data_IF_479881531306
#
_entry.id   IF_479881531306
#
_cell.length_a   1.000
_cell.length_b   1.000
_cell.length_c   1.000
_cell.angle_alpha   90.00
_cell.angle_beta   90.00
_cell.angle_gamma   90.00
#
_symmetry.space_group_name_H-M   'P 1'
#
loop_
_entity.id
_entity.type
_entity.pdbx_description
1 polymer ?
#
# COMPACT_ATOMS: atom_id res chain seq x y z
N UNK A 1 16.06 4.71 7.50
CA UNK A 1 16.31 6.16 8.42
C UNK A 1 15.60 5.94 9.71
N UNK A 2 16.08 6.86 10.50
CA UNK A 2 15.96 6.70 11.90
C UNK A 2 14.53 7.89 12.25
N UNK A 3 14.11 7.96 13.08
CA UNK A 3 13.03 8.68 13.53
C UNK A 3 13.68 9.64 14.73
N UNK A 4 13.05 11.29 14.21
CA UNK A 4 13.14 11.99 15.58
C UNK A 4 12.37 11.76 16.39
N UNK A 5 12.64 11.15 17.72
CA UNK A 5 11.71 11.16 18.71
C UNK A 5 11.16 12.22 19.79
N UNK A 6 12.31 13.38 19.98
CA UNK A 6 12.54 14.85 19.91
C UNK A 6 10.73 15.84 19.31
N UNK A 7 10.40 15.34 18.66
CA UNK A 7 9.43 15.62 18.01
C UNK A 7 8.25 15.45 18.38
N UNK A 8 6.68 15.78 18.94
CA UNK A 8 5.80 15.15 19.58
C UNK A 8 4.99 15.03 18.28
N UNK A 9 5.34 13.97 17.32
CA UNK A 9 4.61 13.70 15.95
C UNK A 9 3.32 12.53 16.41
N UNK A 10 4.19 11.57 17.34
CA UNK A 10 3.12 10.59 18.23
C UNK A 10 1.92 11.49 18.72
N UNK A 11 1.94 12.08 19.35
CA UNK A 11 0.76 12.70 20.09
C UNK A 11 -0.04 13.23 19.03
N UNK A 12 0.46 14.12 18.10
CA UNK A 12 -0.11 14.43 17.48
C UNK A 12 -1.06 14.11 16.06
N UNK A 13 -0.27 13.36 15.75
CA UNK A 13 -0.80 12.46 14.33
C UNK A 13 -1.79 11.28 15.25
N UNK A 14 -1.86 10.75 16.15
CA UNK A 14 -2.76 9.93 17.14
C UNK A 14 -4.17 11.31 17.87
N UNK A 15 -3.85 12.28 17.97
CA UNK A 15 -4.70 13.33 18.52
C UNK A 15 -5.67 13.70 16.47
N UNK A 16 -5.23 13.91 15.80
CA UNK A 16 -5.78 13.68 14.61
C UNK A 16 -6.35 12.76 14.15
N UNK A 17 -5.61 11.46 13.98
CA UNK A 17 -6.72 10.28 13.69
C UNK A 17 -8.27 10.31 14.50
N UNK A 18 -7.72 10.34 15.90
CA UNK A 18 -9.04 10.21 17.17
C UNK A 18 -10.19 11.39 16.57
N UNK A 19 -9.46 12.39 16.69
CA UNK A 19 -10.21 13.40 16.68
C UNK A 19 -11.08 13.32 15.04
N UNK A 20 -10.98 13.14 13.76
CA UNK A 20 -11.56 13.00 13.16
C UNK A 20 -12.34 11.74 12.50
N UNK A 21 -11.40 10.56 13.14
CA UNK A 21 -12.36 8.87 12.55
C UNK A 21 -13.21 8.67 13.73
N UNK A 22 -13.40 9.22 15.44
CA UNK A 22 -13.39 8.58 16.32
C UNK A 22 -15.27 8.18 16.18
N UNK A 23 -16.03 8.74 15.55
CA UNK A 23 -16.97 8.70 15.30
C UNK A 23 -17.32 7.33 13.65
N UNK A 24 -16.74 7.46 13.03
CA UNK A 24 -16.31 6.21 11.82
C UNK A 24 -17.28 4.92 12.55
N UNK A 25 -17.77 3.79 11.91
CA UNK A 25 -18.57 3.19 12.06
C UNK A 25 -17.69 1.93 12.96
N UNK A 26 -16.42 1.85 12.43
CA UNK A 26 -15.46 1.04 12.24
C UNK A 26 -14.24 1.44 13.58
N UNK A 27 -13.92 2.45 13.92
CA UNK A 27 -12.87 3.26 14.10
C UNK A 27 -12.72 2.63 15.54
N UNK A 28 -13.79 2.00 16.41
CA UNK A 28 -13.14 0.97 17.45
C UNK A 28 -12.76 -0.18 17.52
N UNK A 29 -13.18 -1.00 15.96
CA UNK A 29 -11.71 -2.10 16.18
C UNK A 29 -10.73 -2.08 15.88
N UNK A 30 -10.10 -1.01 15.34
CA UNK A 30 -8.89 -0.52 14.74
C UNK A 30 -8.32 0.31 15.42
N UNK A 31 -8.82 0.98 16.56
CA UNK A 31 -8.36 1.92 18.10
C UNK A 31 -7.63 1.39 18.40
N UNK A 32 -7.68 -0.02 19.06
CA UNK A 32 -6.43 -0.32 19.62
C UNK A 32 -5.28 -0.12 19.19
N UNK A 33 -5.19 -0.79 18.07
CA UNK A 33 -3.79 -1.15 17.11
C UNK A 33 -3.20 0.17 16.87
N UNK A 34 -4.02 1.55 16.53
CA UNK A 34 -3.74 2.46 16.16
C UNK A 34 -2.25 2.82 17.46
N UNK A 35 -3.42 3.31 18.27
CA UNK A 35 -2.92 3.93 19.45
C UNK A 35 -1.89 3.12 20.21
N UNK A 36 -1.36 1.62 20.15
CA UNK A 36 -0.63 1.17 20.50
C UNK A 36 0.82 1.64 19.99
N UNK A 37 0.78 1.97 18.29
CA UNK A 37 1.13 2.29 17.12
C UNK A 37 2.48 3.55 17.38
N UNK A 38 1.11 4.84 18.08
CA UNK A 38 1.35 6.22 18.12
C UNK A 38 1.73 6.36 19.95
N UNK A 39 1.73 5.26 20.71
CA UNK A 39 2.13 5.40 22.38
C UNK A 39 3.76 4.82 22.09
N UNK A 40 4.24 3.70 21.22
CA UNK A 40 5.35 3.33 21.10
C UNK A 40 6.00 4.03 20.55
N UNK A 41 7.53 4.47 20.93
CA UNK A 41 8.57 4.63 20.84
C UNK A 41 9.40 4.14 20.03
N UNK A 42 9.52 4.20 18.59
CA UNK A 42 10.07 3.71 17.19
C UNK A 42 11.74 4.03 17.00
N UNK A 43 12.53 3.61 16.60
CA UNK A 43 13.71 3.64 16.41
C UNK A 43 14.23 4.27 14.95
N UNK A 44 13.00 2.95 14.18
CA UNK A 44 13.74 2.99 12.66
C UNK A 44 11.93 3.14 11.93
N UNK A 45 12.13 4.20 10.93
CA UNK A 45 10.79 4.21 10.36
C UNK A 45 10.62 2.50 9.70
N UNK A 46 11.33 2.16 9.45
CA UNK A 46 10.97 0.95 8.79
C UNK A 46 9.96 -0.36 9.64
N UNK A 47 10.42 0.04 10.89
CA UNK A 47 10.06 -0.92 12.02
C UNK A 47 8.38 -0.50 12.15
N UNK A 48 8.04 0.69 12.22
CA UNK A 48 6.94 0.98 11.99
C UNK A 48 5.99 0.54 10.75
N UNK A 49 6.86 1.10 9.25
CA UNK A 49 5.82 0.94 8.49
C UNK A 49 5.84 -0.60 8.60
N UNK A 50 6.49 -1.68 8.98
CA UNK A 50 6.17 -3.10 8.71
C UNK A 50 5.15 -3.23 9.95
N UNK A 51 5.15 -2.84 10.87
CA UNK A 51 4.17 -3.27 11.71
C UNK A 51 2.44 -2.83 11.58
N UNK A 52 2.19 -1.39 10.61
CA UNK A 52 1.08 -0.95 9.99
C UNK A 52 1.05 -1.48 9.44
N UNK A 53 1.79 -1.97 7.91
CA UNK A 53 1.72 -3.09 6.63
C UNK A 53 1.02 -3.83 6.46
N UNK A 54 1.36 -4.69 8.00
CA UNK A 54 1.04 -6.70 8.30
C UNK A 54 -0.35 -6.29 8.75
N UNK A 55 -0.68 -5.20 9.88
CA UNK A 55 -1.90 -4.67 10.50
C UNK A 55 -2.73 -4.77 9.18
N UNK A 56 -2.76 -3.95 8.34
CA UNK A 56 -3.87 -3.17 7.01
C UNK A 56 -3.64 -4.91 6.21
N UNK A 57 -2.41 -5.46 5.84
CA UNK A 57 -2.70 -6.81 5.40
C UNK A 57 -3.58 -7.98 6.12
N UNK A 58 -3.73 -7.77 7.24
CA UNK A 58 -4.23 -8.48 8.05
C UNK A 58 -5.86 -8.17 8.17
N UNK A 59 -6.06 -6.87 8.40
CA UNK A 59 -7.67 -6.39 8.70
C UNK A 59 -8.00 -6.34 7.07
N UNK A 60 -7.33 -6.09 5.85
CA UNK A 60 -8.17 -6.48 4.51
C UNK A 60 -8.20 -8.08 4.25
N UNK A 61 -8.07 -8.74 4.72
CA UNK A 61 -7.73 -10.20 4.34
C UNK A 61 -7.08 -10.40 3.97
N UNK A 62 -5.84 -9.74 3.38
CA UNK A 62 -5.26 -10.50 1.95
C UNK A 62 -4.31 -11.48 2.13
N UNK A 63 -4.13 -12.61 1.27
CA UNK A 63 -3.58 -13.83 2.01
C UNK A 63 -2.52 -13.48 0.86
N UNK A 64 -1.77 -12.70 0.19
CA UNK A 64 -0.92 -12.79 -0.55
C UNK A 64 0.48 -12.64 0.00
N UNK A 65 1.60 -13.67 -0.13
CA UNK A 65 2.73 -13.75 0.57
C UNK A 65 3.82 -12.50 0.03
N UNK A 66 3.66 -12.02 1.60
CA UNK A 66 5.46 -10.79 1.55
C UNK A 66 6.71 -11.34 1.75
N UNK A 67 7.43 -10.96 0.92
CA UNK A 67 8.46 -11.45 1.13
C UNK A 67 9.57 -9.78 1.46
N UNK A 68 10.35 -9.80 2.58
CA UNK A 68 11.42 -8.43 2.39
C UNK A 68 12.43 -8.93 1.35
N UNK A 69 12.74 -7.36 0.71
CA UNK A 69 14.23 -7.86 0.08
C UNK A 69 14.94 -8.30 0.78
N UNK A 70 15.36 -7.61 1.84
CA UNK A 70 16.43 -7.67 2.74
C UNK A 70 16.89 -9.69 3.16
N UNK A 71 15.35 -10.19 2.73
CA UNK A 71 15.50 -12.01 3.24
C UNK A 71 15.94 -12.76 2.20
N UNK A 72 16.03 -11.69 0.34
CA UNK A 72 16.43 -12.13 -0.94
C UNK A 72 18.35 -11.86 -1.36
N UNK A 73 18.90 -12.40 -1.64
CA UNK A 73 19.89 -11.83 -2.57
C UNK A 73 19.66 -10.74 -3.58
N UNK A 74 20.24 -9.33 -3.00
CA UNK A 74 20.06 -8.59 -3.78
C UNK A 74 21.06 -8.32 -5.14
N UNK A 75 20.51 -8.27 -6.40
CA UNK A 75 21.28 -8.39 -7.43
C UNK A 75 21.30 -7.01 -8.51
N UNK A 76 21.96 -6.51 -9.43
CA UNK A 76 21.79 -5.62 -10.03
C UNK A 76 21.16 -3.73 -8.78
N UNK A 77 21.12 -2.81 -10.17
CA UNK A 77 20.82 -1.69 -10.02
C UNK A 77 19.23 -1.35 -10.53
N UNK A 78 18.44 -0.27 -9.83
CA UNK A 78 17.60 0.30 -10.15
C UNK A 78 16.64 -1.15 -11.24
N UNK A 79 16.23 -0.53 -12.32
CA UNK A 79 15.39 -1.86 -12.77
C UNK A 79 15.82 -3.25 -12.89
N UNK A 80 17.22 -4.20 -13.51
CA UNK A 80 17.57 -4.86 -13.08
C UNK A 80 17.79 -5.61 -12.00
N UNK A 81 17.99 -4.97 -11.08
CA UNK A 81 17.20 -5.18 -9.89
C UNK A 81 16.09 -5.79 -9.65
N UNK A 82 14.73 -5.10 -10.13
CA UNK A 82 13.70 -5.46 -9.97
C UNK A 82 13.42 -7.17 -11.10
N UNK A 83 14.07 -7.04 -12.34
CA UNK A 83 13.67 -8.53 -13.09
C UNK A 83 14.57 -9.01 -12.35
N UNK A 84 15.46 -9.61 -11.84
CA UNK A 84 16.08 -10.12 -11.05
C UNK A 84 15.65 -10.83 -9.77
N UNK A 85 14.92 -10.24 -8.96
CA UNK A 85 14.18 -10.80 -8.01
C UNK A 85 12.51 -11.36 -8.54
N UNK A 86 12.06 -10.62 -9.55
CA UNK A 86 11.07 -11.77 -10.75
C UNK A 86 11.62 -12.72 -11.12
N UNK A 87 12.55 -12.96 -11.35
CA UNK A 87 13.50 -14.04 -11.51
C UNK A 87 13.45 -15.31 -10.62
N UNK A 88 14.25 -14.60 -9.74
CA UNK A 88 14.55 -15.35 -8.82
C UNK A 88 13.09 -16.03 -8.04
N UNK A 89 12.04 -15.09 -7.91
CA UNK A 89 10.48 -15.87 -7.11
C UNK A 89 10.01 -16.38 -8.23
N UNK A 90 10.53 -16.69 -9.53
CA UNK A 90 9.52 -17.25 -10.26
C UNK A 90 8.36 -16.83 -10.73
N UNK A 91 7.93 -14.85 -10.40
CA UNK A 91 7.16 -14.62 -11.11
C UNK A 91 6.87 -14.55 -13.02
N UNK A 92 5.80 -14.58 -13.57
CA UNK A 92 5.78 -14.27 -14.68
C UNK A 92 5.25 -12.74 -15.39
N UNK A 93 4.61 -12.01 -14.40
CA UNK A 93 4.52 -10.73 -14.45
C UNK A 93 4.88 -9.69 -13.26
N UNK A 94 5.59 -8.64 -13.83
CA UNK A 94 5.72 -7.56 -12.98
C UNK A 94 4.82 -6.66 -12.91
N UNK A 95 4.19 -6.35 -11.84
CA UNK A 95 2.93 -5.09 -11.95
C UNK A 95 3.71 -3.55 -11.22
N UNK A 96 3.07 -2.81 -12.33
CA UNK A 96 4.01 -1.50 -11.73
C UNK A 96 2.97 -0.36 -12.12
N UNK A 97 2.77 0.80 -10.95
CA UNK A 97 2.15 1.81 -11.68
C UNK A 97 2.49 2.56 -12.80
N UNK A 98 1.45 3.83 -12.96
CA UNK A 98 1.53 4.13 -15.07
C UNK A 98 2.61 4.78 -14.82
N UNK A 99 2.38 5.69 -13.79
CA UNK A 99 3.91 6.77 -13.62
C UNK A 99 5.11 6.60 -13.21
N UNK A 100 5.41 5.54 -12.78
CA UNK A 100 6.67 5.06 -12.31
C UNK A 100 6.97 4.00 -13.39
N UNK A 101 6.36 3.57 -14.21
CA UNK A 101 6.47 2.78 -15.19
C UNK A 101 7.39 3.88 -16.51
N UNK A 102 7.06 5.22 -16.81
CA UNK A 102 7.17 5.54 -17.77
C UNK A 102 8.66 6.68 -17.33
N UNK A 103 8.96 7.30 -16.12
CA UNK A 103 9.96 7.57 -15.81
C UNK A 103 11.21 6.76 -15.40
N UNK A 104 11.16 5.53 -15.07
CA UNK A 104 12.28 4.75 -14.57
C UNK A 104 12.31 3.52 -15.06
N UNK A 105 11.60 2.95 -15.63
CA UNK A 105 11.59 1.55 -16.04
C UNK A 105 12.01 1.21 -17.13
N UNK A 106 13.12 0.29 -17.49
CA UNK A 106 13.40 -0.57 -18.76
C UNK A 106 12.14 -1.79 -18.81
N UNK A 107 11.64 -1.73 -19.42
CA UNK A 107 11.07 -2.92 -19.86
C UNK A 107 11.44 -4.43 -20.45
N UNK A 108 12.52 -3.85 -21.38
CA UNK A 108 13.28 -4.61 -22.20
C UNK A 108 14.00 -5.81 -20.96
N UNK A 109 14.47 -5.11 -20.10
CA UNK A 109 15.16 -6.19 -18.99
C UNK A 109 14.39 -7.12 -18.41
N UNK A 110 12.48 -6.77 -18.67
CA UNK A 110 11.78 -8.19 -18.01
C UNK A 110 11.25 -8.99 -19.34
N UNK A 111 11.24 -8.15 -20.60
CA UNK A 111 11.13 -9.00 -21.67
C UNK A 111 11.46 -10.45 -21.90
N UNK A 112 13.17 -10.00 -22.10
CA UNK A 112 14.38 -10.94 -22.07
C UNK A 112 14.11 -12.38 -21.73
N UNK A 113 13.77 -12.32 -20.62
CA UNK A 113 13.13 -13.53 -19.87
C UNK A 113 11.61 -13.90 -19.60
N UNK A 114 11.02 -13.28 -21.08
CA UNK A 114 10.02 -13.64 -21.17
C UNK A 114 8.52 -13.73 -19.96
N UNK A 115 8.72 -12.35 -18.97
CA UNK A 115 7.97 -11.59 -18.20
C UNK A 115 7.40 -10.42 -18.91
N UNK A 116 5.86 -10.89 -18.23
CA UNK A 116 5.20 -9.93 -18.92
C UNK A 116 5.76 -8.53 -18.06
N UNK A 117 5.25 -6.98 -18.58
CA UNK A 117 4.99 -5.89 -17.56
C UNK A 117 3.12 -5.79 -17.48
N UNK A 118 2.85 -5.57 -16.76
CA UNK A 118 1.17 -5.12 -16.09
C UNK A 118 1.51 -3.57 -15.60
N UNK A 119 0.52 -2.57 -16.15
CA UNK A 119 0.26 -1.07 -15.51
C UNK A 119 -0.82 -1.47 -14.92
N UNK A 120 -0.68 -0.89 -13.65
CA UNK A 120 -1.81 -0.62 -13.16
C UNK A 120 -2.32 0.65 -13.30
N UNK A 121 -3.89 1.06 -13.11
CA UNK A 121 -4.15 2.01 -13.34
C UNK A 121 -5.40 1.76 -12.27
N UNK A 122 -5.67 2.93 -11.04
CA UNK A 122 -5.96 2.31 -10.05
C UNK A 122 -7.32 3.70 -10.02
N UNK A 123 -8.53 3.32 -10.22
CA UNK A 123 -9.40 4.14 -9.99
C UNK A 123 -9.87 4.25 -8.42
N UNK A 124 -10.14 5.42 -7.85
CA UNK A 124 -10.47 5.61 -6.09
C UNK A 124 -12.38 5.12 -6.27
N UNK A 125 -12.37 3.60 -5.38
CA UNK A 125 -13.69 3.87 -5.47
C UNK A 125 -14.57 4.70 -4.56
N UNK A 126 -15.79 5.06 -4.95
CA UNK A 126 -16.53 5.76 -4.17
C UNK A 126 -17.05 4.98 -3.14
N UNK A 127 -17.10 5.35 -1.93
CA UNK A 127 -17.66 5.00 -0.56
C UNK A 127 -18.00 6.18 0.79
N UNK A 128 -18.91 5.88 1.28
CA UNK A 128 -19.27 6.57 2.61
C UNK A 128 -18.32 7.03 3.63
N UNK A 129 -17.63 8.11 3.53
CA UNK A 129 -16.86 8.67 4.20
C UNK A 129 -17.42 9.40 5.51
N UNK A 130 -16.72 9.49 6.78
CA UNK A 130 -17.54 9.67 8.16
C UNK A 130 -18.16 11.16 8.07
N UNK A 131 -18.06 12.12 6.85
CA UNK A 131 -18.47 13.77 6.77
C UNK A 131 -18.68 13.57 5.88
N UNK A 132 -19.87 12.33 5.67
CA UNK A 132 -20.64 12.78 3.74
C UNK A 132 -21.45 14.26 3.16
N UNK A 133 -21.36 14.90 4.54
CA UNK A 133 -21.58 16.49 3.87
C UNK A 133 -20.51 17.30 3.09
N UNK A 134 -19.39 16.82 3.34
CA UNK A 134 -18.31 17.16 2.65
C UNK A 134 -18.19 17.08 1.17
N UNK A 135 -19.16 16.33 1.15
CA UNK A 135 -18.63 15.24 -0.17
C UNK A 135 -17.21 14.46 -0.25
N UNK A 136 -17.18 13.25 -1.00
CA UNK A 136 -16.09 12.74 -0.94
C UNK A 136 -14.78 12.98 -1.05
N UNK A 137 -13.84 12.52 -0.86
CA UNK A 137 -12.39 12.70 -0.93
C UNK A 137 -11.52 11.96 -1.29
N UNK A 138 -11.26 11.74 -2.47
CA UNK A 138 -10.55 10.77 -2.82
C UNK A 138 -9.06 10.77 -2.73
N UNK A 139 -8.03 9.66 -2.48
CA UNK A 139 -6.73 9.48 -2.51
C UNK A 139 -6.48 9.48 -1.22
N UNK A 140 -7.32 9.50 -0.34
CA UNK A 140 -7.48 8.69 1.48
C UNK A 140 -6.12 7.83 1.71
N UNK A 141 -5.73 8.03 2.38
CA UNK A 141 -5.24 6.60 3.42
C UNK A 141 -6.02 5.36 3.50
N UNK A 142 -5.60 4.54 3.25
CA UNK A 142 -6.43 3.09 3.40
C UNK A 142 -6.95 2.97 5.08
N UNK A 143 -6.61 3.71 5.73
CA UNK A 143 -7.15 3.66 7.23
C UNK A 143 -8.42 4.31 6.97
N UNK A 144 -8.40 5.50 6.63
CA UNK A 144 -10.15 6.26 6.33
C UNK A 144 -10.92 5.28 5.55
N UNK A 145 -10.48 4.00 4.80
CA UNK A 145 -11.64 3.28 4.58
C UNK A 145 -11.96 2.25 4.74
N UNK A 146 -10.61 1.76 5.93
CA UNK A 146 -11.08 0.49 7.29
C UNK A 146 -12.12 1.35 8.17
N UNK A 147 -11.92 2.68 8.81
CA UNK A 147 -12.60 3.28 9.70
C UNK A 147 -14.25 3.03 9.07
N UNK A 148 -14.56 3.42 8.04
CA UNK A 148 -15.71 3.60 7.41
C UNK A 148 -16.34 2.39 6.47
N UNK A 149 -15.81 1.65 5.50
CA UNK A 149 -16.00 0.48 5.53
C UNK A 149 -15.67 -1.02 6.23
N UNK A 150 -14.72 -0.72 7.32
CA UNK A 150 -14.03 -2.41 7.46
C UNK A 150 -14.41 -3.41 6.97
N UNK A 151 -15.35 -4.60 7.30
CA UNK A 151 -14.94 -6.01 6.67
C UNK A 151 -15.32 -5.73 4.84
N UNK A 152 -15.63 -4.60 4.24
CA UNK A 152 -16.02 -4.36 3.05
C UNK A 152 -15.19 -3.66 2.31
N UNK A 153 -14.16 -3.10 2.75
CA UNK A 153 -12.73 -2.61 2.46
C UNK A 153 -11.94 -3.20 1.24
N UNK A 154 -12.33 -4.07 1.62
CA UNK A 154 -11.70 -5.33 0.26
C UNK A 154 -12.33 -5.25 -1.10
N UNK A 155 -13.58 -5.82 -0.42
CA UNK A 155 -14.57 -5.50 -2.03
C UNK A 155 -14.81 -4.91 -2.82
N UNK A 156 -14.77 -3.47 -1.74
CA UNK A 156 -14.43 -1.97 -2.31
C UNK A 156 -13.30 -1.52 -3.51
N UNK A 157 -12.24 -1.67 -2.61
CA UNK A 157 -10.82 -1.43 -3.45
C UNK A 157 -10.71 -2.19 -4.70
N UNK A 158 -10.92 -3.80 -4.64
CA UNK A 158 -10.83 -4.49 -5.76
C UNK A 158 -12.19 -3.89 -6.93
N UNK A 159 -13.07 -3.03 -6.64
CA UNK A 159 -13.39 -2.67 -7.76
C UNK A 159 -12.93 -1.52 -8.39
N UNK A 160 -11.83 -0.65 -8.02
CA UNK A 160 -11.05 0.20 -8.81
C UNK A 160 -9.54 -0.31 -9.64
N UNK A 161 -9.56 -1.50 -9.62
CA UNK A 161 -8.42 -2.24 -9.70
C UNK A 161 -8.83 -2.52 -11.53
N UNK A 162 -7.62 -2.09 -12.40
CA UNK A 162 -7.37 -1.91 -13.90
C UNK A 162 -6.36 -2.36 -13.92
N UNK A 163 -5.93 -2.56 -15.19
CA UNK A 163 -4.28 -2.79 -15.56
C UNK A 163 -4.17 -3.42 -16.75
N UNK A 164 -3.07 -2.64 -17.48
CA UNK A 164 -3.31 -3.20 -18.92
C UNK A 164 -2.02 -4.14 -19.40
N UNK A 165 -1.84 -4.55 -20.31
CA UNK A 165 -0.89 -4.62 -20.95
C UNK A 165 0.43 -3.64 -21.51
N UNK A 166 1.69 -3.50 -21.81
CA UNK A 166 1.94 -2.61 -22.52
C UNK A 166 1.39 -2.71 -24.20
N UNK A 167 1.78 -2.06 -24.91
CA UNK A 167 0.91 -1.76 -25.83
C UNK A 167 1.65 -2.27 -27.13
N UNK A 168 0.77 -3.43 -27.38
CA UNK A 168 1.15 -4.68 -28.49
C UNK A 168 0.34 -6.09 -27.43
N UNK A 169 -0.96 -5.56 -28.41
CA UNK A 169 -2.11 -6.92 -27.98
C UNK A 169 -3.01 -6.29 -27.32
N UNK A 170 -4.30 -5.77 -27.70
CA UNK A 170 -5.64 -5.77 -27.10
C UNK A 170 -5.72 -6.85 -26.88
N UNK A 171 -6.42 -8.01 -26.20
CA UNK A 171 -6.90 -9.13 -25.80
C UNK A 171 -8.05 -8.80 -25.20
#
# INVERSE_FOLDING_TARGET
MAIDNKQPWRRKHWGNLFNNYRKAPYFAEHEPFLKKIYETEWEKLNDINYEILFYVVKALGIKTKVIKSSEIEMRGEATERLALLCKDLGAKAYLTGQFAAHEYLDESLFTKDGMEVLYQHFECPVYNQVYPEAGFVPEMSIVDMLFNCGPESLGLLMQGKHYTKPAGDIA
#
